data_IF_747526618571
#
_entry.id   IF_747526618571
#
_cell.length_a   1.000
_cell.length_b   1.000
_cell.length_c   1.000
_cell.angle_alpha   90.00
_cell.angle_beta   90.00
_cell.angle_gamma   90.00
#
_symmetry.space_group_name_H-M   'P 1'
#
loop_
_entity.id
_entity.type
_entity.pdbx_description
1 polymer ?
#
# COMPACT_ATOMS: atom_id res chain seq x y z
N UNK A 1 16.15 9.52 -34.05
CA UNK A 1 16.22 9.58 -32.92
C UNK A 1 14.69 10.03 -32.27
N UNK A 2 14.07 9.21 -31.63
CA UNK A 2 12.54 9.76 -31.63
C UNK A 2 12.77 9.50 -29.81
N UNK A 3 12.62 10.59 -28.98
CA UNK A 3 12.32 10.75 -28.07
C UNK A 3 11.09 10.08 -27.03
N UNK A 4 11.29 8.81 -26.45
CA UNK A 4 10.30 8.19 -25.43
C UNK A 4 9.42 9.03 -24.70
N UNK A 5 7.97 9.72 -24.54
CA UNK A 5 7.79 10.47 -23.87
C UNK A 5 7.54 9.72 -22.49
N UNK A 6 8.41 10.45 -21.11
CA UNK A 6 8.25 9.98 -20.04
C UNK A 6 7.51 9.53 -19.29
N UNK A 7 6.76 8.47 -19.05
CA UNK A 7 5.63 8.59 -18.16
C UNK A 7 5.07 9.95 -17.20
N UNK A 8 4.22 10.44 -17.48
CA UNK A 8 4.41 11.75 -16.20
C UNK A 8 4.33 11.00 -14.44
N UNK A 9 4.95 11.69 -14.15
CA UNK A 9 5.77 11.52 -12.93
C UNK A 9 4.60 12.41 -12.04
N UNK A 10 3.19 11.41 -11.99
CA UNK A 10 2.26 11.63 -10.91
C UNK A 10 2.77 11.30 -9.87
N UNK A 11 3.42 12.77 -9.26
CA UNK A 11 3.75 12.84 -7.98
C UNK A 11 3.83 11.51 -7.44
N UNK A 12 4.68 10.96 -7.44
CA UNK A 12 5.02 9.99 -6.05
C UNK A 12 5.93 10.38 -4.84
N UNK A 13 4.48 10.18 -3.87
CA UNK A 13 5.20 10.49 -2.71
C UNK A 13 5.34 9.72 -1.55
N UNK A 14 6.09 9.26 -0.50
CA UNK A 14 6.81 8.46 0.38
C UNK A 14 5.22 8.23 1.22
N UNK A 15 5.29 6.85 1.65
CA UNK A 15 4.00 6.85 1.83
C UNK A 15 3.60 6.69 3.39
N UNK A 16 2.95 7.09 4.21
CA UNK A 16 3.01 6.80 5.55
C UNK A 16 3.11 5.31 5.98
N UNK A 17 4.01 5.55 7.07
CA UNK A 17 3.93 3.49 7.61
C UNK A 17 2.59 3.09 7.79
N UNK A 18 2.03 3.94 8.78
CA UNK A 18 0.47 3.43 8.62
C UNK A 18 -0.46 3.18 7.45
N UNK A 19 -0.49 3.63 6.62
CA UNK A 19 -1.33 3.51 5.36
C UNK A 19 -0.12 2.26 4.96
N UNK A 20 0.89 1.93 5.17
CA UNK A 20 1.38 0.41 4.56
C UNK A 20 0.85 -0.36 5.85
N UNK A 21 1.02 -0.10 6.66
CA UNK A 21 0.47 -1.22 7.82
C UNK A 21 -1.04 -1.42 7.49
N UNK A 22 -2.07 -0.62 7.50
CA UNK A 22 -2.89 -0.77 7.11
C UNK A 22 -3.45 -1.37 5.59
N UNK A 23 -2.50 -1.20 4.39
CA UNK A 23 -2.66 -1.77 3.21
C UNK A 23 -2.27 -3.71 4.08
N UNK A 24 -1.08 -3.87 4.19
CA UNK A 24 -0.84 -5.18 4.57
C UNK A 24 -1.70 -6.13 5.47
N UNK A 25 -2.08 -5.23 6.55
CA UNK A 25 -3.43 -5.92 7.33
C UNK A 25 -4.55 -6.28 6.21
N UNK A 26 -4.94 -5.35 5.38
CA UNK A 26 -6.50 -6.05 4.50
C UNK A 26 -5.59 -7.04 3.82
N UNK A 27 -3.90 -7.12 3.00
CA UNK A 27 -3.92 -8.14 1.97
C UNK A 27 -3.32 -9.43 3.10
N UNK A 28 -3.30 -9.32 4.44
CA UNK A 28 -3.01 -10.14 5.39
C UNK A 28 -4.48 -11.18 5.17
N UNK A 29 -5.79 -9.64 5.62
CA UNK A 29 -7.01 -10.82 5.63
C UNK A 29 -7.56 -11.24 4.58
N UNK A 30 -7.21 -10.34 3.40
CA UNK A 30 -8.03 -10.98 2.01
C UNK A 30 -7.29 -11.22 0.86
N UNK A 31 -7.68 -12.10 0.18
CA UNK A 31 -7.00 -12.61 -1.04
C UNK A 31 -6.88 -11.23 -1.96
N UNK A 32 -6.32 -11.83 -3.47
CA UNK A 32 -6.31 -11.03 -4.25
C UNK A 32 -7.53 -10.83 -4.96
N UNK A 33 -8.87 -11.55 -4.86
CA UNK A 33 -10.24 -11.74 -5.10
C UNK A 33 -10.76 -10.69 -4.09
N UNK A 34 -10.43 -10.33 -2.68
CA UNK A 34 -11.20 -9.75 -1.83
C UNK A 34 -11.96 -10.95 -0.59
N UNK A 35 -11.93 -11.92 -1.00
CA UNK A 35 -12.37 -13.16 0.05
C UNK A 35 -11.04 -13.51 1.37
N UNK A 36 -11.81 -13.33 2.22
CA UNK A 36 -11.27 -13.34 3.47
C UNK A 36 -10.43 -14.64 3.82
N UNK A 37 -9.34 -14.61 4.24
CA UNK A 37 -8.78 -15.83 4.38
C UNK A 37 -9.12 -16.11 6.20
N UNK A 38 -9.30 -17.60 6.35
CA UNK A 38 -10.19 -18.45 7.08
C UNK A 38 -9.67 -17.78 8.46
N UNK A 39 -10.83 -17.65 9.49
CA UNK A 39 -11.38 -17.75 11.15
C UNK A 39 -11.15 -15.95 11.31
N UNK A 40 -11.65 -15.90 12.70
CA UNK A 40 -11.56 -14.79 13.66
C UNK A 40 -10.30 -14.71 13.88
N UNK A 41 -10.12 -15.27 14.25
CA UNK A 41 -8.39 -15.70 15.17
C UNK A 41 -7.43 -14.72 13.85
N UNK A 42 -7.96 -14.89 12.37
CA UNK A 42 -6.93 -14.11 11.50
C UNK A 42 -6.79 -12.28 11.38
N UNK A 43 -7.89 -11.95 12.15
CA UNK A 43 -7.76 -10.54 11.97
C UNK A 43 -7.09 -9.52 12.91
N UNK A 44 -7.16 -10.31 14.43
CA UNK A 44 -5.68 -9.70 15.39
C UNK A 44 -4.57 -10.27 14.91
N UNK A 45 -4.22 -11.71 14.19
CA UNK A 45 -3.06 -11.66 13.74
C UNK A 45 -2.41 -11.14 12.29
N UNK A 46 -3.67 -10.67 11.71
CA UNK A 46 -3.16 -9.95 10.61
C UNK A 46 -2.60 -8.31 10.83
N UNK A 47 -3.25 -7.79 11.51
CA UNK A 47 -3.15 -6.85 12.44
C UNK A 47 -1.30 -6.51 13.01
N UNK A 48 -1.33 -7.42 14.18
CA UNK A 48 0.07 -7.64 14.55
C UNK A 48 0.86 -7.99 13.46
N UNK A 49 0.91 -8.64 12.21
CA UNK A 49 1.73 -9.13 11.07
C UNK A 49 1.94 -7.78 10.76
N UNK A 50 1.08 -7.22 10.42
CA UNK A 50 1.37 -5.93 9.30
C UNK A 50 2.09 -5.41 9.87
N UNK A 51 1.96 -4.94 11.37
CA UNK A 51 2.75 -3.92 12.51
C UNK A 51 4.21 -4.32 11.86
N UNK A 52 4.62 -5.38 12.17
CA UNK A 52 5.82 -5.84 12.53
C UNK A 52 6.67 -5.67 11.15
N UNK A 53 5.62 -6.32 10.27
CA UNK A 53 6.17 -6.22 8.45
C UNK A 53 6.82 -4.29 8.54
N UNK A 54 5.89 -3.77 8.57
CA UNK A 54 6.15 -2.56 8.05
C UNK A 54 7.46 -1.95 8.98
N UNK A 55 7.47 -2.04 10.20
CA UNK A 55 8.61 -1.63 11.20
C UNK A 55 9.88 -2.74 10.62
N UNK A 56 10.07 -4.02 10.26
CA UNK A 56 11.05 -3.98 9.39
C UNK A 56 11.54 -3.89 8.13
N UNK A 57 9.99 -3.30 7.37
CA UNK A 57 10.68 -2.27 6.12
C UNK A 57 11.53 -1.36 6.38
N UNK A 58 10.65 -0.38 7.50
CA UNK A 58 11.46 0.55 7.80
C UNK A 58 13.26 0.38 8.46
N UNK A 59 13.11 -0.15 9.24
CA UNK A 59 14.51 -1.10 9.76
C UNK A 59 15.53 -1.08 8.59
N UNK A 60 15.02 -1.75 7.55
CA UNK A 60 15.62 -2.73 6.13
C UNK A 60 15.66 -1.10 5.53
N UNK A 61 15.55 -0.16 5.58
CA UNK A 61 15.55 1.40 4.97
C UNK A 61 14.55 1.30 3.44
N UNK A 62 13.47 0.96 3.12
CA UNK A 62 12.28 0.28 2.80
C UNK A 62 11.83 1.67 2.69
N UNK A 63 11.70 2.24 1.17
CA UNK A 63 10.38 3.49 1.30
C UNK A 63 9.49 2.69 0.27
N UNK A 64 8.18 2.86 1.01
CA UNK A 64 7.13 2.27 0.16
C UNK A 64 6.33 3.68 -0.60
N UNK A 65 6.41 3.79 -2.01
CA UNK A 65 5.78 4.77 -2.73
C UNK A 65 4.62 5.12 -2.85
N UNK A 66 3.71 5.81 -3.02
CA UNK A 66 2.40 5.79 -3.12
C UNK A 66 2.00 7.10 -4.24
N UNK A 67 1.46 6.63 -5.70
CA UNK A 67 0.70 7.27 -6.52
C UNK A 67 -0.11 8.35 -5.78
N UNK A 68 0.54 9.89 -6.27
CA UNK A 68 -0.35 11.20 -5.72
C UNK A 68 -2.12 10.70 -5.94
N UNK A 69 -2.87 10.84 -4.98
CA UNK A 69 -4.45 11.16 -5.22
C UNK A 69 -4.85 11.40 -6.37
N UNK A 70 -5.40 10.77 -7.44
CA UNK A 70 -5.94 11.03 -8.71
C UNK A 70 -6.89 12.73 -8.24
N UNK A 71 -6.55 14.13 -8.78
CA UNK A 71 -7.81 14.94 -8.77
C UNK A 71 -8.80 14.18 -9.22
N UNK A 72 -10.30 14.60 -8.28
CA UNK A 72 -11.56 14.37 -8.91
C UNK A 72 -11.78 15.11 -10.47
N UNK A 73 -12.26 14.18 -11.48
CA UNK A 73 -12.55 14.76 -12.52
C UNK A 73 -13.55 15.78 -11.88
N UNK A 74 -12.98 17.12 -12.14
CA UNK A 74 -14.03 18.53 -12.28
C UNK A 74 -15.60 17.79 -12.81
N UNK A 75 -16.57 18.03 -12.33
CA UNK A 75 -18.08 17.72 -12.94
C UNK A 75 -17.92 19.31 -13.46
N UNK A 76 -17.88 19.29 -14.61
CA UNK A 76 -18.23 19.94 -15.76
C UNK A 76 -19.79 20.01 -16.51
#
# INVERSE_FOLDING_TARGET
MTASPAPPTSLLTPADPKDVASALAYALRFDERGRPRQGSVWEVAAALLAGQLTAQLERANFVAIRKAPRPPHGAG
#
